data_IF_807213295338
#
_entry.id   IF_807213295338
#
_cell.length_a   1.000
_cell.length_b   1.000
_cell.length_c   1.000
_cell.angle_alpha   90.00
_cell.angle_beta   90.00
_cell.angle_gamma   90.00
#
_symmetry.space_group_name_H-M   'P 1'
#
loop_
_entity.id
_entity.type
_entity.pdbx_description
1 polymer ?
#
# COMPACT_ATOMS: atom_id res chain seq x y z
N UNK A 1 -2.55 -6.70 -7.56
CA UNK A 1 -2.34 -7.66 -6.39
C UNK A 1 -2.28 -6.73 -5.09
N UNK A 2 -3.22 -6.96 -4.30
CA UNK A 2 -3.67 -6.23 -3.01
C UNK A 2 -3.90 -6.93 -1.93
N UNK A 3 -3.27 -6.31 -0.77
CA UNK A 3 -3.70 -7.54 0.29
C UNK A 3 -2.30 -6.45 1.68
N UNK A 4 -2.58 -7.64 2.20
CA UNK A 4 -1.54 -7.39 3.69
C UNK A 4 0.00 -7.89 3.26
N UNK A 5 1.22 -7.36 3.15
CA UNK A 5 2.59 -7.34 2.54
C UNK A 5 3.31 -7.70 3.93
N UNK A 6 2.66 -7.26 5.24
CA UNK A 6 3.58 -6.82 6.06
C UNK A 6 5.06 -6.87 5.76
N UNK A 7 5.11 -5.85 4.74
CA UNK A 7 6.59 -5.60 4.60
C UNK A 7 6.30 -3.90 4.63
N UNK A 8 7.34 -2.95 4.24
CA UNK A 8 7.63 -1.66 3.65
C UNK A 8 9.00 -1.39 3.56
N UNK A 9 9.30 -0.31 3.04
CA UNK A 9 11.18 -0.33 2.37
C UNK A 9 11.48 0.46 4.06
N UNK A 10 10.99 0.86 4.79
CA UNK A 10 11.89 1.51 6.47
C UNK A 10 12.76 0.17 7.12
N UNK A 11 12.38 -1.57 6.59
CA UNK A 11 12.63 -2.59 7.31
C UNK A 11 13.79 -3.08 6.38
N UNK A 12 13.89 -2.68 5.05
CA UNK A 12 14.87 -3.48 4.68
C UNK A 12 16.43 -3.48 5.14
N UNK A 13 16.82 -3.01 5.30
CA UNK A 13 17.85 -3.11 6.42
C UNK A 13 17.84 -4.24 7.31
N UNK A 14 16.37 -4.49 7.55
CA UNK A 14 16.64 -5.96 8.18
C UNK A 14 16.25 -7.42 7.96
N UNK A 15 16.15 -6.82 6.30
CA UNK A 15 15.56 -7.76 5.31
C UNK A 15 16.51 -7.86 4.12
N UNK A 16 17.94 -8.00 3.95
CA UNK A 16 18.77 -7.52 2.77
C UNK A 16 18.25 -8.16 1.60
N UNK A 17 17.80 -9.72 1.66
CA UNK A 17 17.35 -10.86 1.07
C UNK A 17 16.33 -10.70 0.21
N UNK A 18 15.50 -10.44 1.02
CA UNK A 18 13.67 -10.29 0.30
C UNK A 18 13.36 -9.18 1.18
N UNK A 19 13.76 -7.96 0.78
CA UNK A 19 13.45 -6.22 1.13
C UNK A 19 12.17 -6.25 0.52
N UNK A 20 11.63 -5.26 0.91
CA UNK A 20 10.56 -4.85 0.68
C UNK A 20 10.35 -3.81 -1.03
N UNK A 21 11.76 -3.19 -0.97
CA UNK A 21 12.16 -2.61 -2.32
C UNK A 21 12.61 -3.70 -3.13
N UNK A 22 12.88 -5.16 -2.76
CA UNK A 22 12.96 -5.98 -3.92
C UNK A 22 12.04 -6.29 -4.01
N UNK A 23 11.40 -6.91 -3.68
CA UNK A 23 9.39 -6.87 -3.91
C UNK A 23 8.65 -5.90 -4.97
N UNK A 24 9.09 -4.69 -4.22
CA UNK A 24 8.82 -3.43 -5.45
C UNK A 24 9.71 -3.30 -6.66
N UNK A 25 10.45 -3.68 -7.01
CA UNK A 25 11.38 -3.79 -7.98
C UNK A 25 11.07 -4.88 -8.91
N UNK A 26 10.70 -5.99 -8.15
CA UNK A 26 10.24 -7.66 -9.07
C UNK A 26 8.94 -7.08 -9.80
N UNK A 27 7.49 -6.51 -9.27
CA UNK A 27 6.60 -6.31 -9.39
C UNK A 27 6.17 -5.22 -11.05
N UNK A 28 7.26 -4.11 -10.14
CA UNK A 28 7.99 -3.29 -11.52
C UNK A 28 8.12 -3.79 -12.72
N UNK A 29 9.31 -4.85 -12.67
CA UNK A 29 9.76 -5.55 -13.65
C UNK A 29 8.47 -6.11 -14.77
N UNK A 30 7.38 -6.65 -13.78
CA UNK A 30 6.23 -7.32 -13.64
C UNK A 30 5.37 -6.23 -15.03
N UNK A 31 5.98 -4.79 -15.18
CA UNK A 31 4.91 -3.99 -15.51
C UNK A 31 3.83 -3.45 -14.50
N UNK A 32 3.84 -3.80 -12.80
CA UNK A 32 3.21 -3.49 -12.31
C UNK A 32 3.67 -2.18 -11.48
N UNK A 33 2.88 -1.44 -10.51
CA UNK A 33 2.92 -0.30 -10.04
C UNK A 33 2.27 0.29 -8.35
N UNK A 34 2.70 0.13 -7.70
CA UNK A 34 2.01 0.42 -6.33
C UNK A 34 0.83 1.93 -6.47
N UNK A 35 -0.34 1.62 -6.27
CA UNK A 35 -1.81 2.45 -6.11
C UNK A 35 -1.01 3.41 -5.66
N UNK A 36 -0.76 3.17 -3.93
CA UNK A 36 -0.45 4.26 -2.95
C UNK A 36 0.38 5.21 -3.46
N UNK A 37 1.88 5.08 -4.27
CA UNK A 37 2.80 5.88 -4.36
C UNK A 37 2.50 6.75 -5.29
N UNK A 38 1.79 5.89 -6.76
CA UNK A 38 1.08 6.45 -8.07
C UNK A 38 -0.37 7.91 -7.47
N UNK A 39 -0.83 7.70 -6.49
CA UNK A 39 -2.07 8.55 -6.13
C UNK A 39 -1.20 9.70 -5.19
N UNK A 40 -0.21 9.57 -4.69
CA UNK A 40 0.31 10.41 -3.56
C UNK A 40 1.39 11.24 -3.94
N UNK A 41 1.98 10.28 -4.37
CA UNK A 41 3.58 10.84 -5.09
C UNK A 41 4.90 10.50 -3.83
N UNK A 42 4.33 10.11 -2.92
CA UNK A 42 5.24 9.09 -1.59
C UNK A 42 6.07 8.62 -1.76
N UNK A 43 7.50 8.71 -1.71
CA UNK A 43 8.05 7.78 -1.62
C UNK A 43 7.79 6.89 -1.11
N UNK A 44 8.84 5.10 -1.79
CA UNK A 44 8.64 3.85 -0.59
C UNK A 44 9.28 4.07 0.31
N UNK A 45 8.43 3.63 1.59
CA UNK A 45 9.37 3.65 3.28
C UNK A 45 8.91 5.25 3.36
N UNK A 46 8.17 5.96 2.77
CA UNK A 46 8.13 7.10 3.12
C UNK A 46 6.49 7.63 3.30
N UNK A 47 5.54 6.92 2.84
CA UNK A 47 4.44 6.20 3.45
C UNK A 47 4.22 7.32 4.47
N UNK A 48 2.97 8.19 3.94
CA UNK A 48 2.23 9.16 5.34
C UNK A 48 1.19 8.87 5.86
N UNK A 49 0.41 7.88 5.12
CA UNK A 49 -0.67 7.63 5.52
C UNK A 49 -0.52 5.50 5.76
N UNK A 50 -0.50 5.89 6.60
CA UNK A 50 -0.62 4.34 7.49
C UNK A 50 -2.20 3.58 6.99
N UNK A 51 -2.25 1.74 6.77
CA UNK A 51 -2.60 1.16 6.57
C UNK A 51 -3.14 0.02 7.70
N UNK A 52 -2.48 0.00 8.65
CA UNK A 52 -2.20 -0.73 9.89
C UNK A 52 -1.81 0.00 11.31
N UNK A 53 -2.76 -0.12 12.30
CA UNK A 53 -1.97 0.33 13.24
C UNK A 53 -2.24 -0.50 14.98
N UNK A 54 -0.97 -1.14 15.38
CA UNK A 54 -0.59 -1.97 16.44
C UNK A 54 -0.84 -1.55 17.23
N UNK A 55 -2.24 -2.79 17.62
CA UNK A 55 -2.95 -3.00 18.92
C UNK A 55 -3.90 -1.76 19.06
N UNK A 56 -4.83 -1.44 17.76
CA UNK A 56 -5.71 -0.49 17.37
C UNK A 56 -5.24 1.02 17.76
N UNK A 57 -3.63 1.27 18.30
CA UNK A 57 -3.03 2.48 18.05
C UNK A 57 -3.09 3.32 17.75
N UNK A 58 -3.77 4.77 17.44
CA UNK A 58 -3.27 5.62 16.58
C UNK A 58 -1.87 6.49 16.38
N UNK A 59 -1.16 6.39 17.61
CA UNK A 59 0.15 6.55 17.77
C UNK A 59 1.28 5.39 17.24
N UNK A 60 0.54 4.53 16.87
CA UNK A 60 1.69 3.14 16.22
C UNK A 60 1.06 2.99 14.63
N UNK A 61 1.36 3.78 13.86
CA UNK A 61 0.85 3.90 12.47
C UNK A 61 1.63 2.62 11.61
N UNK A 62 1.70 1.91 10.47
CA UNK A 62 2.58 1.28 9.90
C UNK A 62 1.59 1.15 8.17
N UNK A 63 2.22 1.30 6.94
CA UNK A 63 1.98 1.29 5.91
C UNK A 63 2.27 0.06 5.48
N UNK A 64 1.64 -0.86 5.80
CA UNK A 64 1.69 -2.96 5.15
C UNK A 64 0.74 -3.69 4.48
N UNK A 65 -0.46 -2.80 4.54
CA UNK A 65 -1.39 -3.06 3.15
C UNK A 65 -0.76 -2.36 1.83
N UNK A 66 -0.42 -2.91 0.73
CA UNK A 66 -0.54 -2.63 -0.43
C UNK A 66 -1.50 -3.09 -1.99
N UNK A 67 -1.43 -2.07 -2.71
CA UNK A 67 -2.01 -2.40 -3.78
C UNK A 67 -1.16 -2.51 -4.60
N UNK A 68 -0.88 -3.30 -6.02
CA UNK A 68 -0.03 -3.04 -7.34
C UNK A 68 -0.99 -2.95 -8.68
N UNK A 69 -0.87 -2.42 -9.33
CA UNK A 69 -1.42 -2.70 -10.51
C UNK A 69 -1.09 -2.67 -11.73
N UNK A 70 -1.43 -3.80 -12.71
CA UNK A 70 -0.76 -3.48 -14.16
C UNK A 70 -0.58 -2.41 -14.87
N UNK A 71 0.00 -2.10 -15.78
CA UNK A 71 -0.02 -0.82 -16.52
C UNK A 71 -1.22 -0.87 -16.83
N UNK A 72 -2.00 -1.73 -17.58
CA UNK A 72 -3.46 -1.41 -18.09
C UNK A 72 -4.38 -1.20 -17.44
N UNK A 73 -4.25 -1.43 -16.19
CA UNK A 73 -5.21 -1.13 -14.98
C UNK A 73 -4.87 0.83 -14.64
N UNK A 74 -3.95 1.07 -14.45
CA UNK A 74 -3.22 2.42 -14.36
C UNK A 74 -3.64 3.64 -15.67
N UNK A 75 -3.57 2.86 -16.60
CA UNK A 75 -4.28 3.60 -17.39
C UNK A 75 -5.37 4.21 -18.03
N UNK A 76 -6.17 2.86 -17.70
CA UNK A 76 -7.37 3.16 -17.53
C UNK A 76 -7.85 4.10 -16.36
N UNK A 77 -6.92 4.19 -15.59
CA UNK A 77 -7.34 4.91 -14.19
C UNK A 77 -7.87 4.35 -13.43
N UNK A 78 -7.60 5.08 -11.94
CA UNK A 78 -7.80 4.52 -11.12
C UNK A 78 -8.51 5.42 -9.88
N UNK A 79 -9.12 5.30 -8.93
CA UNK A 79 -9.18 6.26 -7.43
C UNK A 79 -8.49 5.14 -6.01
N UNK A 80 -7.68 6.08 -5.45
CA UNK A 80 -7.41 4.58 -4.01
C UNK A 80 -7.58 6.04 -2.98
N UNK A 81 -8.77 5.15 -1.92
CA UNK A 81 -8.67 5.99 -0.44
C UNK A 81 -8.32 4.87 0.26
N UNK A 82 -8.71 5.68 1.50
CA UNK A 82 -8.28 4.70 2.70
C UNK A 82 -9.36 5.00 3.63
N UNK A 83 -9.80 4.09 4.20
CA UNK A 83 -10.61 4.06 5.53
C UNK A 83 -10.44 4.40 6.99
N UNK A 84 -10.96 5.43 7.69
CA UNK A 84 -10.95 6.37 8.81
C UNK A 84 -10.57 5.60 9.43
N UNK A 85 -9.64 5.87 10.46
CA UNK A 85 -9.31 5.15 11.41
C UNK A 85 -10.27 5.04 12.48
N UNK A 86 -10.60 6.01 12.98
CA UNK A 86 -11.87 5.96 13.95
C UNK A 86 -13.04 5.03 13.42
N UNK A 87 -13.53 4.73 12.27
CA UNK A 87 -14.50 4.08 12.27
C UNK A 87 -14.08 2.70 12.42
N UNK A 88 -12.59 2.20 11.99
CA UNK A 88 -12.16 0.62 11.92
C UNK A 88 -11.48 0.42 13.23
N UNK A 89 -11.13 1.14 14.00
CA UNK A 89 -10.37 1.16 15.14
C UNK A 89 -10.91 -0.26 15.90
N UNK A 90 -12.03 0.05 16.35
CA UNK A 90 -13.35 -0.84 16.32
C UNK A 90 -13.05 -2.43 16.35
N UNK A 91 -12.94 -2.26 14.98
CA UNK A 91 -13.10 -3.75 14.61
C UNK A 91 -11.94 -4.24 14.09
N UNK A 92 -10.61 -3.97 13.43
CA UNK A 92 -9.65 -4.34 13.31
C UNK A 92 -8.14 -3.40 13.30
N UNK A 93 -7.18 -4.02 13.79
CA UNK A 93 -6.26 -3.16 13.50
C UNK A 93 -5.38 -2.23 12.36
N UNK A 94 -5.90 -3.14 11.40
CA UNK A 94 -6.22 -2.14 9.83
C UNK A 94 -7.44 -1.90 9.64
N UNK A 95 -6.77 -1.18 8.92
CA UNK A 95 -7.92 0.36 8.11
C UNK A 95 -7.86 -0.55 6.51
N UNK A 96 -9.38 -0.40 5.87
CA UNK A 96 -9.28 -0.64 4.41
C UNK A 96 -8.96 -0.02 3.17
N UNK A 97 -7.64 -0.20 2.77
CA UNK A 97 -6.93 0.34 1.47
C UNK A 97 -8.73 0.20 0.52
N UNK A 98 -8.75 0.93 -0.05
CA UNK A 98 -9.99 0.79 -0.97
C UNK A 98 -9.85 1.22 -2.61
N UNK A 99 -9.79 0.58 -3.56
CA UNK A 99 -9.37 0.85 -4.77
C UNK A 99 -10.93 0.65 -5.78
N UNK A 100 -11.37 2.00 -6.30
CA UNK A 100 -12.18 1.83 -7.63
C UNK A 100 -11.55 1.88 -8.56
N UNK A 101 -11.62 0.77 -9.60
CA UNK A 101 -11.01 0.75 -11.06
C UNK A 101 -12.31 2.15 -12.09
N UNK A 102 -11.61 2.35 -12.78
CA UNK A 102 -12.54 2.96 -13.84
C UNK A 102 -12.81 2.04 -15.14
N UNK A 103 -13.90 2.06 -15.64
CA UNK A 103 -13.83 0.80 -16.86
C UNK A 103 -13.27 1.78 -18.11
N UNK A 104 -12.74 0.61 -18.77
CA UNK A 104 -11.45 0.86 -20.16
C UNK A 104 -12.72 1.82 -20.86
N UNK A 105 -12.03 2.83 -21.26
CA UNK A 105 -12.67 3.65 -22.57
C UNK A 105 -13.06 2.87 -23.81
#
# INVERSE_FOLDING_TARGET
MIGDFNSNAIWDRDHPQHSHSELVARFANLGMTSAYHRSTGDPQGQERLATHYFWRKPDRPFHIDHCFLSRSLVDAGFSFTLGAPKQWLGMSDHIPLILDLLPAV
#
